data_IF_429793243330
#
_entry.id   IF_429793243330
#
_cell.length_a   1.000
_cell.length_b   1.000
_cell.length_c   1.000
_cell.angle_alpha   90.00
_cell.angle_beta   90.00
_cell.angle_gamma   90.00
#
_symmetry.space_group_name_H-M   'P 1'
#
loop_
_entity.id
_entity.type
_entity.pdbx_description
1 polymer ?
#
# COMPACT_ATOMS: atom_id res chain seq x y z
N UNK A 1 5.49 2.16 -10.99
CA UNK A 1 4.92 1.46 -9.81
C UNK A 1 4.01 0.06 -9.75
N UNK A 2 4.03 -0.67 -8.84
CA UNK A 2 3.47 -1.97 -8.82
C UNK A 2 2.14 -2.27 -7.97
N UNK A 3 0.61 -2.51 -8.25
CA UNK A 3 -0.58 -2.37 -7.74
C UNK A 3 -0.60 -3.95 -7.64
N UNK A 4 -0.67 -4.37 -6.62
CA UNK A 4 -1.23 -5.46 -5.93
C UNK A 4 -2.81 -6.10 -5.23
N UNK A 5 -3.66 -7.15 -5.44
CA UNK A 5 -4.73 -7.00 -4.42
C UNK A 5 -5.01 -8.33 -4.33
N UNK A 6 -4.60 -8.73 -2.61
CA UNK A 6 -4.98 -9.58 -2.37
C UNK A 6 -3.37 -10.48 -2.49
N UNK A 7 -2.24 -10.20 -2.61
CA UNK A 7 -1.23 -10.86 -3.01
C UNK A 7 -0.39 -10.84 -4.64
N UNK A 8 -1.53 -10.61 -5.04
CA UNK A 8 -1.28 -10.85 -6.95
C UNK A 8 -0.95 -9.48 -7.41
N UNK A 9 -0.44 -9.24 -8.71
CA UNK A 9 0.24 -8.65 -9.23
C UNK A 9 -1.06 -7.85 -10.60
N UNK A 10 -1.93 -7.05 -9.69
CA UNK A 10 -3.24 -6.19 -10.56
C UNK A 10 -3.02 -5.31 -11.71
N UNK A 11 -1.41 -4.49 -11.33
CA UNK A 11 -1.43 -3.17 -12.62
C UNK A 11 -0.16 -2.85 -12.21
N UNK A 12 0.98 -2.57 -13.28
CA UNK A 12 2.42 -1.62 -13.38
C UNK A 12 2.19 -0.81 -14.44
N UNK A 13 2.96 0.30 -13.95
CA UNK A 13 4.22 1.01 -14.55
C UNK A 13 5.44 1.63 -14.59
N UNK A 14 5.88 2.05 -15.61
CA UNK A 14 7.13 2.39 -15.37
C UNK A 14 7.27 3.90 -15.30
N UNK A 15 5.91 4.72 -15.34
CA UNK A 15 6.23 6.16 -14.74
C UNK A 15 6.32 6.08 -13.28
N UNK A 16 7.57 6.57 -12.83
CA UNK A 16 7.55 6.86 -11.57
C UNK A 16 8.17 8.05 -10.79
N UNK A 17 8.66 8.53 -9.91
CA UNK A 17 9.22 9.73 -9.41
C UNK A 17 9.43 9.31 -7.74
N UNK A 18 10.71 9.62 -8.34
CA UNK A 18 11.52 9.45 -6.45
C UNK A 18 11.01 10.32 -5.66
N UNK A 19 10.09 9.57 -4.36
CA UNK A 19 9.52 10.58 -3.42
C UNK A 19 10.99 10.84 -2.60
N UNK A 20 11.09 12.39 -2.60
CA UNK A 20 12.10 13.47 -1.82
C UNK A 20 11.90 13.48 -0.43
N UNK A 21 10.79 13.16 0.08
CA UNK A 21 10.43 13.13 1.81
C UNK A 21 9.99 14.59 1.68
N UNK A 22 9.89 15.38 3.13
CA UNK A 22 9.46 16.91 3.61
C UNK A 22 7.96 17.03 3.39
N UNK A 23 7.14 15.96 3.39
CA UNK A 23 5.58 15.86 3.84
C UNK A 23 5.04 14.80 4.80
N UNK A 24 3.96 15.55 5.46
CA UNK A 24 3.83 14.39 6.17
C UNK A 24 2.86 13.40 5.38
N UNK A 25 3.08 12.21 5.58
CA UNK A 25 2.18 11.16 4.81
C UNK A 25 0.62 10.75 5.91
N UNK A 26 -0.14 11.35 5.30
CA UNK A 26 -1.74 11.01 5.50
C UNK A 26 -2.14 9.28 4.78
N UNK A 27 -2.99 8.90 5.93
CA UNK A 27 -3.41 7.53 5.58
C UNK A 27 -5.36 8.17 5.94
N UNK A 28 -5.57 7.72 4.97
CA UNK A 28 -6.77 7.59 4.60
C UNK A 28 -7.04 9.20 4.07
N UNK A 29 -6.51 10.28 3.78
CA UNK A 29 -6.95 11.31 3.14
C UNK A 29 -5.52 12.25 2.01
N UNK A 30 -6.20 12.52 0.95
CA UNK A 30 -5.66 13.43 -0.01
C UNK A 30 -6.16 14.82 0.04
N UNK A 31 -4.41 15.70 -0.80
CA UNK A 31 -4.75 17.27 -1.03
C UNK A 31 -4.92 17.53 0.28
N UNK A 32 -4.64 17.90 1.67
CA UNK A 32 -5.22 18.46 2.38
C UNK A 32 -6.52 18.16 3.27
N UNK A 33 -6.58 16.57 3.05
CA UNK A 33 -7.85 16.59 3.15
C UNK A 33 -9.24 17.07 2.65
N UNK A 34 -9.15 17.29 1.33
CA UNK A 34 -10.15 17.38 0.40
C UNK A 34 -10.82 16.54 0.15
N UNK A 35 -10.53 15.19 -0.02
CA UNK A 35 -10.50 14.36 -0.10
C UNK A 35 -9.99 12.99 0.89
N UNK A 36 -11.08 12.68 1.67
CA UNK A 36 -10.91 11.95 2.47
C UNK A 36 -11.67 10.35 2.12
N UNK A 37 -11.22 8.97 2.50
CA UNK A 37 -11.67 7.79 2.26
C UNK A 37 -12.42 7.75 3.48
N UNK A 38 -13.78 7.23 3.67
CA UNK A 38 -14.94 6.91 4.37
C UNK A 38 -15.11 5.28 3.84
N UNK A 39 -13.96 4.75 4.66
CA UNK A 39 -13.87 3.10 4.79
C UNK A 39 -12.77 2.82 6.18
N UNK A 40 -12.79 1.29 6.29
CA UNK A 40 -12.04 0.99 7.32
C UNK A 40 -11.08 0.65 7.16
N UNK A 41 -9.27 1.18 7.62
CA UNK A 41 -8.40 0.91 7.43
C UNK A 41 -7.26 -0.18 8.35
N UNK A 42 -7.30 -1.22 8.46
CA UNK A 42 -7.09 -2.07 9.78
C UNK A 42 -5.50 -2.08 9.94
N UNK A 43 -4.55 -2.04 9.07
CA UNK A 43 -3.39 -1.71 8.98
C UNK A 43 -2.91 -1.41 7.96
N UNK A 44 -1.37 -0.33 7.91
CA UNK A 44 -0.71 0.14 7.37
C UNK A 44 0.70 0.23 7.49
N UNK A 45 1.79 -0.53 6.82
CA UNK A 45 2.91 -0.70 6.60
C UNK A 45 3.53 0.01 5.71
N UNK A 46 5.21 0.54 5.99
CA UNK A 46 5.81 1.47 4.98
C UNK A 46 6.97 0.54 5.13
N UNK A 47 8.06 0.31 3.80
CA UNK A 47 9.28 -0.58 3.70
C UNK A 47 10.19 0.92 3.41
N UNK A 48 11.05 0.68 3.88
CA UNK A 48 12.35 1.76 3.22
C UNK A 48 13.23 0.89 2.68
N UNK A 49 12.04 0.37 1.06
CA UNK A 49 12.91 -0.94 0.36
C UNK A 49 11.99 -1.35 -0.61
N UNK A 50 11.83 -1.68 -1.93
CA UNK A 50 11.00 -1.79 -2.82
C UNK A 50 11.01 -3.35 -2.39
N UNK A 51 10.00 -3.89 -2.50
CA UNK A 51 9.37 -5.13 -1.81
C UNK A 51 9.23 -6.73 -3.10
N UNK A 52 9.85 -7.59 -3.00
CA UNK A 52 9.66 -8.82 -4.32
C UNK A 52 8.44 -9.17 -4.22
N UNK A 53 7.56 -9.86 -5.02
CA UNK A 53 6.48 -10.23 -5.45
C UNK A 53 6.02 -11.40 -4.56
N UNK A 54 6.95 -12.46 -4.15
CA UNK A 54 7.03 -13.29 -3.49
C UNK A 54 6.86 -12.38 -1.54
N UNK A 55 7.62 -11.53 -1.49
CA UNK A 55 7.36 -11.10 -0.25
C UNK A 55 5.71 -10.14 0.05
N UNK A 56 5.45 -9.63 -1.10
CA UNK A 56 4.11 -8.83 -1.10
C UNK A 56 3.15 -10.35 -0.75
N UNK A 57 3.25 -11.56 -1.22
CA UNK A 57 2.78 -12.43 -1.37
C UNK A 57 2.29 -12.86 0.01
N UNK A 58 3.75 -12.93 0.78
CA UNK A 58 4.23 -13.38 2.09
C UNK A 58 3.71 -12.52 3.36
N UNK A 59 3.22 -11.21 3.07
CA UNK A 59 3.14 -10.26 4.14
C UNK A 59 1.26 -10.68 3.61
N UNK A 60 0.68 -10.53 2.62
CA UNK A 60 -0.75 -11.30 2.83
C UNK A 60 -1.36 -12.17 3.27
N UNK A 61 -0.22 -13.15 3.16
CA UNK A 61 -0.75 -14.86 4.11
C UNK A 61 -0.24 -14.48 5.65
N UNK A 62 0.20 -14.05 5.74
CA UNK A 62 0.46 -13.76 7.25
C UNK A 62 -0.91 -13.04 7.79
N UNK A 63 -1.78 -11.83 7.22
CA UNK A 63 -2.66 -11.22 8.01
C UNK A 63 -3.95 -11.57 7.59
N UNK A 64 -3.80 -12.54 6.80
CA UNK A 64 -5.59 -12.82 5.88
C UNK A 64 -6.45 -13.26 7.08
N UNK A 65 -6.10 -14.05 7.87
CA UNK A 65 -6.43 -15.25 8.94
C UNK A 65 -7.64 -13.99 9.32
N UNK A 66 -6.61 -12.74 9.80
CA UNK A 66 -7.34 -11.94 10.66
C UNK A 66 -8.73 -11.34 10.27
N UNK A 67 -8.80 -11.55 9.39
CA UNK A 67 -9.71 -11.02 8.18
C UNK A 67 -10.86 -12.18 7.87
N UNK A 68 -10.66 -13.51 8.09
CA UNK A 68 -11.32 -14.44 7.46
C UNK A 68 -11.01 -15.00 6.45
N UNK A 69 -10.25 -14.53 5.53
CA UNK A 69 -9.87 -15.42 4.21
C UNK A 69 -8.47 -16.25 4.34
#
# INVERSE_FOLDING_TARGET
WKLYLNGELVDTSNSTTTFTGGTTVRISAYNNASNTFNGKIASVNIYNRVLSDDEVLQNYNAIKNRFGL
#
